data_IF_268658746673
#
_entry.id   IF_268658746673
#
_cell.length_a   1.000
_cell.length_b   1.000
_cell.length_c   1.000
_cell.angle_alpha   90.00
_cell.angle_beta   90.00
_cell.angle_gamma   90.00
#
_symmetry.space_group_name_H-M   'P 1'
#
loop_
_entity.id
_entity.type
_entity.pdbx_description
1 polymer ?
#
# COMPACT_ATOMS: atom_id res chain seq x y z
N UNK A 1 -35.29 -11.83 -23.57
CA UNK A 1 -34.06 -11.70 -23.81
C UNK A 1 -33.15 -10.82 -22.94
N UNK A 2 -31.99 -11.97 -22.51
CA UNK A 2 -31.26 -11.32 -21.19
C UNK A 2 -29.88 -10.68 -22.02
N UNK A 3 -29.81 -9.83 -22.13
CA UNK A 3 -28.49 -8.53 -22.31
C UNK A 3 -27.24 -9.26 -21.21
N UNK A 4 -26.39 -9.91 -21.58
CA UNK A 4 -25.27 -10.04 -20.98
C UNK A 4 -24.48 -8.67 -20.93
N UNK A 5 -24.42 -8.14 -20.10
CA UNK A 5 -23.27 -6.83 -20.19
C UNK A 5 -21.86 -7.63 -19.75
N UNK A 6 -20.85 -7.74 -20.79
CA UNK A 6 -19.29 -8.04 -21.24
C UNK A 6 -19.23 -7.28 -20.24
N UNK A 7 -18.34 -7.47 -18.68
CA UNK A 7 -17.39 -6.45 -18.36
C UNK A 7 -15.69 -6.92 -18.85
N UNK A 8 -15.54 -5.96 -20.06
CA UNK A 8 -14.01 -5.93 -20.53
C UNK A 8 -12.96 -5.54 -19.60
N UNK A 9 -12.49 -6.43 -19.18
CA UNK A 9 -10.50 -6.38 -18.31
C UNK A 9 -10.06 -5.70 -19.56
N UNK A 10 -9.50 -4.54 -19.42
CA UNK A 10 -8.72 -3.93 -20.32
C UNK A 10 -7.36 -4.34 -20.01
N UNK A 11 -6.76 -5.30 -20.59
CA UNK A 11 -5.11 -5.79 -20.38
C UNK A 11 -4.46 -4.94 -20.78
N UNK A 12 -3.95 -3.92 -19.74
CA UNK A 12 -2.70 -2.70 -20.30
C UNK A 12 -1.65 -3.76 -20.76
N UNK A 13 -1.33 -3.46 -22.07
CA UNK A 13 -0.26 -4.33 -22.89
C UNK A 13 1.01 -3.38 -22.81
N UNK A 14 1.95 -3.17 -22.09
CA UNK A 14 3.41 -2.32 -21.52
C UNK A 14 3.70 -2.92 -22.90
N UNK A 15 3.90 -1.49 -23.77
CA UNK A 15 4.53 -1.26 -24.94
C UNK A 15 5.23 0.39 -24.09
N UNK A 16 6.97 0.96 -24.76
CA UNK A 16 6.99 1.96 -23.44
C UNK A 16 6.58 3.09 -23.37
N UNK A 17 6.08 3.43 -22.34
CA UNK A 17 5.40 4.57 -21.80
C UNK A 17 6.16 6.11 -22.33
N UNK A 18 5.68 6.65 -23.02
CA UNK A 18 5.64 8.09 -23.29
C UNK A 18 4.34 7.92 -21.91
N UNK A 19 4.93 8.68 -20.51
CA UNK A 19 3.89 9.13 -19.92
C UNK A 19 2.77 10.14 -20.58
N UNK A 20 1.54 9.93 -20.60
CA UNK A 20 1.20 11.17 -21.15
C UNK A 20 0.74 11.85 -19.92
N UNK A 21 0.33 13.32 -20.05
CA UNK A 21 -0.04 14.04 -19.33
C UNK A 21 -1.58 13.68 -18.67
N UNK A 22 -1.99 13.24 -17.57
CA UNK A 22 -3.06 12.57 -17.37
C UNK A 22 -3.46 12.75 -15.80
N UNK A 23 -4.74 13.04 -15.40
CA UNK A 23 -5.38 12.72 -13.67
C UNK A 23 -5.38 11.49 -13.14
N UNK A 24 -4.91 11.39 -12.43
CA UNK A 24 -5.52 9.78 -11.44
C UNK A 24 -6.14 9.87 -10.36
N UNK A 25 -7.35 9.04 -10.65
CA UNK A 25 -7.89 9.00 -9.13
C UNK A 25 -8.70 7.79 -9.02
N UNK A 26 -8.53 7.22 -7.74
CA UNK A 26 -9.06 5.87 -6.91
C UNK A 26 -10.20 5.79 -6.72
N UNK A 27 -10.75 4.83 -6.73
CA UNK A 27 -12.15 4.32 -6.50
C UNK A 27 -12.25 4.65 -4.83
N UNK A 28 -13.55 5.33 -5.04
CA UNK A 28 -13.81 5.70 -3.15
C UNK A 28 -14.75 4.94 -2.49
N UNK A 29 -14.83 4.77 -1.11
CA UNK A 29 -15.93 3.85 -0.46
C UNK A 29 -16.15 5.15 0.74
N UNK A 30 -17.25 5.10 0.85
CA UNK A 30 -18.62 6.49 1.57
C UNK A 30 -19.25 5.80 2.78
N UNK A 31 -19.85 5.77 3.58
CA UNK A 31 -20.29 5.15 4.54
C UNK A 31 -22.03 6.10 4.22
N UNK A 32 -22.70 5.09 3.89
CA UNK A 32 -24.01 5.95 3.87
C UNK A 32 -24.40 7.29 4.68
N UNK A 33 -25.10 8.05 3.74
CA UNK A 33 -24.60 9.76 5.27
C UNK A 33 -23.91 10.12 5.46
N UNK A 34 -22.14 9.52 5.27
CA UNK A 34 -21.04 9.65 5.33
C UNK A 34 -20.29 10.75 4.76
N UNK A 35 -19.08 10.86 4.65
CA UNK A 35 -17.84 11.33 4.24
C UNK A 35 -16.63 10.76 3.79
N UNK A 36 -15.98 11.38 2.66
CA UNK A 36 -14.78 11.04 2.55
C UNK A 36 -13.93 12.04 1.36
N UNK A 37 -12.55 11.51 1.60
CA UNK A 37 -11.82 12.77 0.69
C UNK A 37 -11.51 11.81 -0.44
N UNK A 38 -12.31 12.64 -1.77
CA UNK A 38 -11.48 12.69 -3.39
C UNK A 38 -9.75 12.94 -2.89
N UNK A 39 -9.00 12.26 -4.06
CA UNK A 39 -8.11 12.85 -3.80
C UNK A 39 -7.49 12.67 -5.71
N UNK A 40 -7.43 13.81 -5.65
CA UNK A 40 -7.00 14.04 -7.68
C UNK A 40 -5.58 13.96 -7.52
N UNK A 41 -5.00 13.70 -8.16
CA UNK A 41 -3.65 13.21 -8.47
C UNK A 41 -3.20 13.86 -10.06
N UNK A 42 -2.12 14.11 -10.25
CA UNK A 42 -1.47 14.58 -11.84
C UNK A 42 -0.61 13.62 -12.07
N UNK A 43 -0.49 13.04 -13.37
CA UNK A 43 1.40 12.88 -14.06
C UNK A 43 1.54 13.48 -14.70
N UNK A 44 2.76 13.87 -14.90
CA UNK A 44 2.64 15.23 -16.22
C UNK A 44 4.49 15.19 -16.61
N UNK A 45 4.57 15.09 -17.80
CA UNK A 45 5.99 15.17 -18.13
C UNK A 45 6.45 16.37 -18.64
N UNK A 46 5.35 17.40 -18.83
CA UNK A 46 5.50 18.35 -19.07
C UNK A 46 5.24 19.71 -18.24
N UNK A 47 6.11 20.51 -18.14
CA UNK A 47 5.94 21.50 -17.09
C UNK A 47 5.02 22.68 -17.35
N UNK A 48 3.31 22.29 -16.65
CA UNK A 48 2.28 22.58 -16.47
C UNK A 48 2.33 23.89 -15.52
N UNK A 49 1.57 25.12 -15.93
CA UNK A 49 1.47 25.79 -14.91
C UNK A 49 -0.42 25.93 -14.61
N UNK A 50 -1.41 25.61 -15.14
CA UNK A 50 -2.44 25.69 -14.43
C UNK A 50 -3.33 24.42 -15.33
N UNK A 51 -4.33 23.96 -14.48
CA UNK A 51 -5.26 22.94 -14.75
C UNK A 51 -6.76 23.56 -14.67
N UNK A 52 -7.52 22.72 -15.81
CA UNK A 52 -9.44 22.42 -15.36
C UNK A 52 -9.65 21.50 -16.13
N UNK A 53 -10.96 21.27 -14.93
CA UNK A 53 -11.60 19.60 -15.41
C UNK A 53 -13.47 19.91 -14.50
N UNK A 54 -13.92 19.07 -14.91
CA UNK A 54 -15.25 19.18 -14.58
C UNK A 54 -15.01 17.88 -13.96
N UNK A 55 -16.56 17.50 -12.85
CA UNK A 55 -16.08 16.32 -11.78
C UNK A 55 -18.05 16.39 -11.81
N UNK A 56 -18.42 15.09 -12.52
CA UNK A 56 -19.79 15.06 -12.55
C UNK A 56 -19.92 14.06 -11.69
N UNK A 57 -20.16 13.83 -10.39
CA UNK A 57 -20.93 13.31 -9.86
C UNK A 57 -22.13 12.66 -10.25
N UNK A 58 -22.43 11.49 -9.51
CA UNK A 58 -23.60 10.50 -9.34
C UNK A 58 -24.94 11.43 -8.70
N UNK A 59 -25.89 10.43 -8.89
CA UNK A 59 -27.28 11.46 -7.83
C UNK A 59 -27.03 10.92 -6.39
N UNK A 60 -26.79 11.84 -5.58
CA UNK A 60 -26.75 11.41 -3.82
C UNK A 60 -25.75 11.14 -3.59
N UNK A 61 -24.44 11.98 -4.57
CA UNK A 61 -23.20 12.01 -3.94
C UNK A 61 -22.66 13.94 -4.45
N UNK A 62 -22.18 14.32 -3.10
CA UNK A 62 -21.91 15.85 -3.76
C UNK A 62 -20.28 16.17 -3.16
N UNK A 63 -19.55 17.37 -3.07
CA UNK A 63 -19.03 18.15 -2.71
C UNK A 63 -19.45 18.10 -1.12
N UNK A 64 -18.80 17.95 -0.18
CA UNK A 64 -19.56 18.65 1.17
C UNK A 64 -19.45 20.12 1.70
N UNK A 65 -20.27 20.40 2.42
CA UNK A 65 -20.46 22.03 2.59
C UNK A 65 -19.94 22.19 4.14
N UNK A 66 -18.75 22.95 4.46
CA UNK A 66 -18.72 23.48 6.39
C UNK A 66 -19.79 24.50 6.82
N UNK A 67 -19.81 24.31 8.11
CA UNK A 67 -20.95 25.08 8.78
C UNK A 67 -21.18 26.38 8.30
N UNK A 68 -20.38 26.82 7.01
CA UNK A 68 -20.34 28.56 6.75
C UNK A 68 -21.56 28.39 5.17
N UNK A 69 -21.20 26.80 5.01
CA UNK A 69 -22.11 26.47 3.63
C UNK A 69 -21.02 26.45 2.14
N UNK A 70 -19.88 26.88 2.74
CA UNK A 70 -18.53 26.50 1.48
C UNK A 70 -18.23 25.12 1.73
N UNK A 71 -18.39 24.42 0.02
CA UNK A 71 -17.97 23.61 -0.20
C UNK A 71 -16.11 23.47 0.37
N UNK A 72 -16.13 22.07 0.75
CA UNK A 72 -14.54 21.85 1.71
C UNK A 72 -13.57 21.07 0.62
N UNK A 73 -12.64 21.96 0.32
CA UNK A 73 -11.85 21.45 -0.79
C UNK A 73 -10.29 22.08 -0.42
N UNK A 74 -8.97 21.35 -0.79
CA UNK A 74 -7.90 21.96 -0.66
C UNK A 74 -6.97 21.57 -1.77
N UNK A 75 -5.99 21.90 -1.75
CA UNK A 75 -4.52 22.06 -3.07
C UNK A 75 -3.90 20.96 -2.35
N UNK A 76 -3.07 20.32 -3.44
CA UNK A 76 -2.62 18.85 -2.88
C UNK A 76 -1.50 19.20 -2.52
N UNK A 77 -0.25 18.20 -2.10
CA UNK A 77 1.10 18.25 -1.77
C UNK A 77 2.01 18.70 -2.69
N UNK A 78 1.49 18.80 -3.93
CA UNK A 78 2.04 19.67 -5.25
C UNK A 78 2.29 20.69 -4.92
N UNK A 79 1.71 21.27 -3.98
CA UNK A 79 1.37 22.71 -3.84
C UNK A 79 1.50 23.39 -2.16
N UNK A 80 3.46 22.90 -2.23
CA UNK A 80 3.92 23.28 -0.79
C UNK A 80 3.80 24.72 -0.45
N UNK A 81 3.70 24.94 1.34
CA UNK A 81 3.22 26.32 1.76
C UNK A 81 3.59 27.48 1.25
N UNK A 82 5.10 27.42 0.58
CA UNK A 82 5.62 28.69 -0.22
C UNK A 82 4.79 29.40 -0.98
N UNK A 83 4.31 28.66 -1.72
CA UNK A 83 3.42 28.77 -2.80
C UNK A 83 2.02 30.10 -2.92
N UNK A 84 2.26 30.80 -2.25
CA UNK A 84 1.27 32.09 -1.94
C UNK A 84 0.62 32.02 -3.08
N UNK A 85 1.41 32.00 -4.57
CA UNK A 85 0.96 32.78 -5.69
C UNK A 85 -0.14 31.98 -6.45
N UNK A 86 0.31 30.34 -5.89
CA UNK A 86 -1.24 29.39 -6.83
C UNK A 86 -1.97 29.29 -6.25
N UNK A 87 -3.07 29.43 -7.17
CA UNK A 87 -5.02 29.42 -7.11
C UNK A 87 -5.43 28.58 -7.15
N UNK A 88 -6.47 27.47 -6.56
CA UNK A 88 -7.18 26.31 -6.38
C UNK A 88 -8.55 27.07 -6.29
N UNK A 89 -9.30 27.11 -7.19
CA UNK A 89 -10.99 27.37 -7.10
C UNK A 89 -11.92 25.85 -7.31
N UNK A 90 -12.64 25.77 -6.66
CA UNK A 90 -13.71 24.85 -6.71
C UNK A 90 -15.35 26.03 -6.99
N UNK A 91 -16.20 25.42 -8.15
CA UNK A 91 -17.61 26.00 -8.01
C UNK A 91 -18.33 24.95 -8.94
N UNK A 92 -19.79 25.50 -8.48
CA UNK A 92 -21.06 24.21 -9.12
C UNK A 92 -21.44 24.78 -9.96
N UNK A 93 -21.14 24.67 -11.48
CA UNK A 93 -21.82 25.43 -12.20
C UNK A 93 -23.35 25.03 -12.87
N UNK A 94 -23.24 23.37 -12.25
CA UNK A 94 -24.31 22.66 -12.53
C UNK A 94 -24.59 21.88 -11.29
N UNK A 95 -26.17 21.55 -11.40
CA UNK A 95 -26.35 20.44 -10.27
C UNK A 95 -25.73 19.40 -10.54
N UNK A 96 -25.19 18.72 -9.80
CA UNK A 96 -23.74 17.49 -9.24
C UNK A 96 -22.68 17.60 -10.66
N UNK A 97 -22.62 19.00 -11.07
CA UNK A 97 -21.45 19.24 -12.08
C UNK A 97 -20.14 20.15 -10.73
N UNK A 98 -19.29 19.98 -10.95
CA UNK A 98 -17.72 20.37 -9.86
C UNK A 98 -16.75 20.92 -10.81
N UNK A 99 -16.87 22.28 -10.98
CA UNK A 99 -15.22 22.65 -11.81
C UNK A 99 -14.19 23.08 -10.92
N UNK A 100 -13.27 22.11 -10.93
CA UNK A 100 -11.52 22.75 -10.46
C UNK A 100 -10.82 23.58 -11.44
N UNK A 101 -10.46 24.58 -11.12
CA UNK A 101 -9.52 25.46 -11.83
C UNK A 101 -8.32 25.92 -10.82
N UNK A 102 -7.23 25.32 -10.88
CA UNK A 102 -5.79 25.37 -10.61
C UNK A 102 -5.07 26.52 -11.37
N UNK A 103 -4.45 27.30 -11.12
CA UNK A 103 -3.40 28.32 -12.11
C UNK A 103 -2.79 28.68 -10.55
N UNK A 104 -1.19 29.24 -11.54
CA UNK A 104 -0.34 30.12 -10.95
C UNK A 104 -0.47 31.76 -11.45
N UNK A 105 -0.74 32.58 -11.09
CA UNK A 105 -0.74 33.89 -10.74
C UNK A 105 0.35 35.01 -11.85
N UNK A 106 1.71 34.38 -11.48
CA UNK A 106 3.23 33.98 -12.35
C UNK A 106 3.20 33.18 -13.19
N UNK A 107 3.65 32.79 -14.44
CA UNK A 107 3.82 31.48 -15.13
C UNK A 107 5.01 30.64 -14.06
N UNK A 108 4.97 29.84 -14.02
CA UNK A 108 5.78 28.99 -12.45
C UNK A 108 5.13 27.68 -12.99
N UNK A 109 6.37 27.11 -13.15
CA UNK A 109 5.34 25.00 -13.02
C UNK A 109 4.56 25.09 -11.76
N UNK A 110 4.31 24.25 -11.81
CA UNK A 110 3.07 22.81 -10.59
C UNK A 110 4.81 22.18 -10.71
N UNK A 111 4.75 22.28 -8.97
CA UNK A 111 6.02 21.34 -8.85
C UNK A 111 5.71 19.74 -8.79
N UNK A 112 7.00 19.34 -9.11
CA UNK A 112 7.21 18.03 -9.44
C UNK A 112 6.46 17.31 -10.71
N UNK A 113 6.18 16.03 -11.26
CA UNK A 113 5.50 15.60 -11.93
C UNK A 113 4.54 14.24 -11.75
N UNK A 114 4.54 13.98 -10.45
CA UNK A 114 3.70 13.52 -10.20
C UNK A 114 2.68 13.77 -8.17
N UNK A 115 1.57 13.04 -8.18
CA UNK A 115 0.83 13.39 -6.50
C UNK A 115 -0.36 14.40 -6.86
N UNK A 116 -0.50 14.67 -5.94
CA UNK A 116 -1.74 15.52 -5.57
C UNK A 116 -2.07 16.19 -5.91
N UNK A 117 -2.79 17.22 -6.59
CA UNK A 117 -3.08 18.64 -6.73
C UNK A 117 -4.58 19.16 -6.58
N UNK A 118 -5.37 18.58 -6.00
CA UNK A 118 -6.32 18.57 -5.20
C UNK A 118 -7.08 17.87 -4.85
N UNK A 119 -7.66 18.32 -3.00
CA UNK A 119 -8.55 17.23 -2.85
C UNK A 119 -10.26 18.02 -2.79
N UNK A 120 -11.23 16.77 -2.60
CA UNK A 120 -12.52 17.47 -2.06
C UNK A 120 -13.24 16.59 -1.11
N UNK A 121 -13.76 16.91 -0.11
CA UNK A 121 -14.88 15.84 0.59
C UNK A 121 -16.10 15.76 0.19
N UNK A 122 -15.85 14.48 -0.16
CA UNK A 122 -17.43 14.05 -1.02
C UNK A 122 -18.35 13.31 0.52
N UNK A 123 -19.72 13.90 0.50
CA UNK A 123 -20.93 13.53 0.92
C UNK A 123 -21.38 12.76 0.43
N UNK A 124 -22.07 11.22 0.66
CA UNK A 124 -23.03 10.44 0.12
C UNK A 124 -24.23 10.89 1.21
N UNK A 125 -25.69 10.75 0.27
CA UNK A 125 -26.96 11.04 0.87
C UNK A 125 -27.16 9.77 1.51
N UNK A 126 -27.98 10.20 2.73
CA UNK A 126 -28.73 8.76 3.35
C UNK A 126 -29.27 7.86 2.82
N UNK A 127 -30.22 8.16 1.96
CA UNK A 127 -31.04 7.45 1.10
C UNK A 127 -30.07 7.01 -0.13
N UNK A 128 -28.82 6.83 -0.67
CA UNK A 128 -28.38 5.98 -1.40
C UNK A 128 -28.50 4.47 -0.74
N UNK A 129 -27.77 3.80 -1.67
CA UNK A 129 -28.57 1.87 -1.38
C UNK A 129 -27.15 1.40 -0.50
N UNK A 130 -26.87 0.82 0.24
CA UNK A 130 -25.95 0.41 0.67
C UNK A 130 -25.33 -0.89 -0.18
N UNK A 131 -24.11 -0.96 -0.29
CA UNK A 131 -23.41 -1.70 -1.13
C UNK A 131 -23.18 -1.83 -2.38
N UNK A 132 -24.17 -0.95 -3.03
CA UNK A 132 -24.09 -0.19 -4.37
C UNK A 132 -22.72 1.09 -4.81
N UNK A 133 -22.10 0.35 -6.11
CA UNK A 133 -21.38 1.09 -6.60
C UNK A 133 -22.36 2.50 -7.50
N UNK A 134 -21.52 3.06 -7.57
CA UNK A 134 -22.19 5.15 -8.76
C UNK A 134 -20.51 5.78 -8.88
N UNK A 135 -21.01 5.66 -10.17
CA UNK A 135 -19.71 5.84 -11.45
C UNK A 135 -20.01 7.64 -11.72
N UNK A 136 -18.59 8.14 -11.07
CA UNK A 136 -18.29 9.74 -11.18
C UNK A 136 -17.58 9.57 -12.61
N UNK A 137 -16.98 10.59 -13.09
CA UNK A 137 -16.56 11.09 -14.30
C UNK A 137 -15.60 12.25 -14.25
N UNK A 138 -14.67 12.43 -14.56
CA UNK A 138 -13.96 14.00 -14.96
C UNK A 138 -13.95 14.20 -16.39
N UNK A 139 -13.99 15.65 -16.69
CA UNK A 139 -14.21 15.44 -17.74
C UNK A 139 -13.86 16.69 -18.27
N UNK A 140 -13.69 17.65 -19.67
CA UNK A 140 -13.49 18.47 -19.78
C UNK A 140 -11.96 19.28 -19.23
N UNK A 141 -11.30 17.92 -19.26
CA UNK A 141 -9.65 18.03 -18.83
C UNK A 141 -8.94 18.66 -19.69
N UNK A 142 -8.36 20.09 -19.17
CA UNK A 142 -7.45 21.20 -19.92
C UNK A 142 -5.93 21.77 -18.91
N UNK A 143 -4.96 21.16 -19.15
CA UNK A 143 -3.57 21.38 -18.80
C UNK A 143 -3.25 22.67 -19.59
N UNK A 144 -2.51 23.43 -19.17
CA UNK A 144 -1.62 24.77 -19.52
C UNK A 144 -0.41 24.32 -19.38
N UNK A 145 0.80 24.41 -20.39
CA UNK A 145 2.04 24.57 -19.93
C UNK A 145 2.44 26.06 -19.66
N UNK A 146 3.78 26.03 -19.46
CA UNK A 146 4.46 27.84 -18.69
C UNK A 146 4.91 28.44 -20.07
N UNK A 147 4.72 27.46 -21.68
CA UNK A 147 4.53 28.20 -22.50
C UNK A 147 3.49 28.52 -23.74
N UNK A 148 2.14 28.63 -22.62
CA UNK A 148 0.80 28.41 -22.68
C UNK A 148 0.36 27.36 -23.58
N UNK A 149 0.86 26.17 -24.14
CA UNK A 149 0.27 25.38 -25.20
C UNK A 149 -0.75 24.61 -23.97
N UNK A 150 -1.65 24.18 -24.88
CA UNK A 150 -2.65 23.06 -24.23
C UNK A 150 -2.75 21.89 -24.59
N UNK A 151 -2.78 20.96 -23.60
CA UNK A 151 -3.23 19.62 -23.45
C UNK A 151 -4.30 19.40 -23.05
N UNK A 152 -5.13 18.32 -23.63
CA UNK A 152 -6.68 17.71 -23.38
C UNK A 152 -6.21 15.83 -23.06
N UNK A 153 -6.02 15.17 -21.86
CA UNK A 153 -5.97 14.50 -21.46
C UNK A 153 -7.01 13.91 -21.41
N UNK A 154 -7.32 12.16 -21.92
CA UNK A 154 -8.95 11.44 -21.98
C UNK A 154 -9.20 11.75 -20.38
N UNK A 155 -10.78 11.58 -20.52
CA UNK A 155 -11.49 11.58 -19.14
C UNK A 155 -11.48 10.16 -18.64
N UNK A 156 -11.59 10.70 -17.18
CA UNK A 156 -11.53 9.68 -16.15
C UNK A 156 -12.68 9.23 -15.73
N UNK A 157 -13.13 8.04 -15.49
CA UNK A 157 -14.16 7.43 -14.19
C UNK A 157 -13.52 7.26 -12.85
N UNK A 158 -13.99 7.32 -12.46
CA UNK A 158 -13.96 6.55 -10.78
C UNK A 158 -15.47 6.06 -9.72
N UNK A 159 -15.23 4.97 -9.22
CA UNK A 159 -16.26 4.43 -8.43
C UNK A 159 -16.21 5.05 -7.21
N UNK A 160 -17.48 5.39 -6.90
CA UNK A 160 -17.75 5.36 -5.29
C UNK A 160 -18.67 4.16 -4.73
N UNK A 161 -18.29 3.93 -3.67
CA UNK A 161 -19.11 2.39 -3.54
C UNK A 161 -19.54 2.88 -2.16
N UNK A 162 -21.15 2.91 -1.80
CA UNK A 162 -21.75 2.78 -0.24
C UNK A 162 -21.30 1.93 0.54
N UNK A 163 -20.58 1.83 1.55
CA UNK A 163 -20.58 0.98 2.45
C UNK A 163 -21.73 1.54 3.44
N UNK A 164 -21.97 0.29 4.88
CA UNK A 164 -22.57 0.71 5.68
C UNK A 164 -23.33 1.91 6.22
N UNK A 165 -24.29 2.41 7.33
CA UNK A 165 -24.51 3.68 7.68
C UNK A 165 -23.40 4.15 9.09
N UNK A 166 -23.84 5.79 8.37
CA UNK A 166 -22.48 6.48 9.56
C UNK A 166 -22.94 6.08 10.71
N UNK A 167 -22.45 5.56 11.89
CA UNK A 167 -22.45 4.48 12.90
C UNK A 167 -21.72 6.14 13.94
N UNK A 168 -21.14 6.47 12.92
CA UNK A 168 -19.93 7.99 14.05
C UNK A 168 -18.56 6.55 14.57
N UNK A 169 -18.70 5.93 13.72
CA UNK A 169 -17.50 5.20 13.75
C UNK A 169 -16.39 5.19 12.67
N UNK A 170 -14.91 5.60 13.00
CA UNK A 170 -13.70 5.69 11.56
C UNK A 170 -13.49 3.96 11.07
N UNK A 171 -13.96 3.87 9.82
CA UNK A 171 -14.13 2.46 9.33
C UNK A 171 -12.32 2.38 8.32
N UNK A 172 -11.77 1.12 8.70
CA UNK A 172 -10.51 0.98 8.35
C UNK A 172 -10.85 -0.40 7.75
N UNK A 173 -10.79 -0.23 6.42
CA UNK A 173 -10.38 -1.58 5.30
C UNK A 173 -9.34 -2.17 4.81
N UNK A 174 -8.89 -3.08 4.77
CA UNK A 174 -7.54 -3.58 4.66
C UNK A 174 -7.44 -3.79 3.16
N UNK A 175 -8.26 -3.87 2.21
CA UNK A 175 -8.36 -3.44 0.81
C UNK A 175 -8.27 -1.55 0.27
N UNK A 176 -8.17 -1.00 0.95
CA UNK A 176 -8.00 0.34 0.61
C UNK A 176 -7.07 0.80 0.42
N UNK A 177 -6.79 1.35 -0.83
CA UNK A 177 -5.73 2.29 -1.18
C UNK A 177 -5.62 3.79 -0.12
N UNK A 178 -6.34 3.93 0.46
CA UNK A 178 -6.54 5.51 1.08
C UNK A 178 -7.33 5.37 2.87
N UNK A 179 -6.60 5.91 3.63
CA UNK A 179 -7.32 6.28 4.76
C UNK A 179 -8.11 6.75 5.00
N UNK A 180 -9.38 6.67 5.73
CA UNK A 180 -10.66 6.98 6.19
C UNK A 180 -10.29 8.66 6.60
N UNK A 181 -11.00 9.52 6.84
CA UNK A 181 -10.99 10.83 6.94
C UNK A 181 -10.50 10.82 8.34
N UNK A 182 -9.95 11.24 9.18
CA UNK A 182 -9.62 11.47 10.43
C UNK A 182 -8.30 12.35 11.14
N UNK A 183 -8.63 13.12 12.15
CA UNK A 183 -7.13 13.96 12.78
C UNK A 183 -6.16 12.67 13.42
N UNK A 184 -4.86 13.08 13.10
CA UNK A 184 -4.12 12.32 13.94
C UNK A 184 -3.78 12.78 15.06
N UNK A 185 -3.67 11.91 16.32
CA UNK A 185 -3.85 12.82 17.64
C UNK A 185 -4.93 12.87 18.64
N UNK A 186 -6.12 12.64 17.70
CA UNK A 186 -7.81 12.81 18.31
C UNK A 186 -8.05 11.17 19.36
N UNK A 187 -9.07 11.46 19.88
CA UNK A 187 -9.53 9.83 19.91
C UNK A 187 -10.74 9.66 19.34
N UNK A 188 -10.63 8.32 18.49
CA UNK A 188 -11.88 7.98 17.80
C UNK A 188 -12.46 6.61 18.16
N UNK A 189 -13.37 6.06 17.92
CA UNK A 189 -14.17 4.86 18.06
C UNK A 189 -13.84 4.50 16.55
N UNK A 190 -13.62 2.85 16.45
CA UNK A 190 -13.31 2.45 15.32
C UNK A 190 -13.72 0.99 14.90
N UNK A 191 -14.17 0.89 13.64
CA UNK A 191 -14.00 -0.54 13.04
C UNK A 191 -12.48 -0.90 11.86
N UNK A 192 -12.13 -1.87 12.19
CA UNK A 192 -11.00 -2.60 11.51
C UNK A 192 -11.45 -4.05 10.69
N UNK A 193 -11.61 -3.76 9.61
CA UNK A 193 -11.40 -4.98 9.12
C UNK A 193 -10.17 -5.48 8.22
N UNK A 194 -9.44 -6.57 8.65
CA UNK A 194 -8.60 -7.02 8.66
C UNK A 194 -8.48 -8.12 9.62
N UNK A 195 -8.08 -8.98 8.31
CA UNK A 195 -7.63 -10.59 8.07
C UNK A 195 -5.97 -10.77 8.96
N UNK A 196 -6.86 -11.58 10.45
CA UNK A 196 -5.28 -12.43 10.91
C UNK A 196 -5.86 -14.11 11.14
N UNK A 197 -5.23 -14.56 10.18
CA UNK A 197 -5.72 -16.50 10.80
C UNK A 197 -4.88 -16.62 11.85
N UNK A 198 -5.85 -17.88 12.44
CA UNK A 198 -5.41 -18.11 13.56
C UNK A 198 -4.25 -18.88 13.86
N UNK A 199 -3.34 -19.22 15.13
CA UNK A 199 -2.16 -20.37 15.03
C UNK A 199 -1.25 -19.78 13.76
N UNK A 200 -0.73 -18.20 13.29
CA UNK A 200 -0.38 -18.30 12.19
C UNK A 200 0.47 -16.99 12.31
N UNK A 201 2.02 -16.44 12.56
CA UNK A 201 2.19 -15.23 12.45
C UNK A 201 2.13 -14.35 11.24
N UNK A 202 1.39 -13.36 11.38
CA UNK A 202 0.93 -12.34 10.26
C UNK A 202 1.87 -10.95 11.01
N UNK A 203 1.90 -10.18 9.95
CA UNK A 203 2.36 -8.75 10.50
C UNK A 203 1.49 -7.77 10.75
N UNK A 204 1.54 -6.86 11.41
CA UNK A 204 0.44 -5.93 11.42
C UNK A 204 0.68 -4.84 12.14
N UNK A 205 0.20 -3.42 11.54
CA UNK A 205 0.36 -2.26 11.96
C UNK A 205 -1.01 -1.46 12.16
N UNK A 206 -1.22 -1.07 12.92
CA UNK A 206 -2.57 0.11 13.12
C UNK A 206 -2.34 1.06 13.19
N UNK A 207 -3.50 2.10 12.87
CA UNK A 207 -3.97 3.64 12.49
C UNK A 207 -4.08 3.82 13.79
N UNK A 208 -3.89 3.11 15.13
CA UNK A 208 -4.21 3.22 16.32
C UNK A 208 -3.82 2.66 17.73
N UNK A 209 -3.97 3.48 18.41
CA UNK A 209 -3.44 2.81 19.53
C UNK A 209 -4.13 1.88 20.84
N UNK A 210 -3.98 0.57 20.80
CA UNK A 210 -4.38 0.20 21.35
C UNK A 210 -4.43 -0.13 23.13
N UNK A 211 -5.14 -0.06 23.96
CA UNK A 211 -4.32 -0.44 25.58
C UNK A 211 -4.82 -2.23 25.20
N UNK A 212 -4.00 -2.47 26.32
CA UNK A 212 -3.60 -3.93 26.37
C UNK A 212 -5.18 -4.74 26.75
N UNK A 213 -5.99 -4.01 27.74
CA UNK A 213 -7.48 -4.20 27.56
C UNK A 213 -8.22 -4.25 26.34
N UNK A 214 -7.67 -3.40 24.90
CA UNK A 214 -8.35 -3.47 24.06
C UNK A 214 -8.03 -4.30 23.08
N UNK A 215 -6.62 -4.76 23.01
CA UNK A 215 -5.86 -5.58 22.14
C UNK A 215 -6.28 -6.89 22.42
N UNK A 216 -6.43 -6.90 23.38
CA UNK A 216 -7.28 -8.63 24.56
C UNK A 216 -8.16 -8.45 23.87
N UNK A 217 -9.79 -7.92 23.97
CA UNK A 217 -10.70 -7.77 23.66
C UNK A 217 -10.73 -8.27 21.98
N UNK A 218 -10.13 -7.23 21.12
CA UNK A 218 -10.09 -7.74 19.44
C UNK A 218 -9.24 -8.84 19.49
N UNK A 219 -8.33 -9.53 19.51
CA UNK A 219 -7.08 -10.26 19.46
C UNK A 219 -7.55 -11.64 20.33
N UNK A 220 -8.06 -11.74 21.62
CA UNK A 220 -7.81 -12.71 22.26
C UNK A 220 -6.81 -12.64 23.60
N UNK A 221 -7.12 -13.23 24.95
CA UNK A 221 -6.53 -12.97 26.11
C UNK A 221 -5.18 -13.25 25.76
N UNK A 222 -5.11 -14.28 24.90
CA UNK A 222 -3.54 -15.63 24.71
C UNK A 222 -2.97 -15.08 23.44
N UNK A 223 -3.16 -13.39 22.77
CA UNK A 223 -2.47 -12.96 21.73
C UNK A 223 -0.94 -12.97 22.00
N UNK A 224 -0.57 -13.24 21.27
CA UNK A 224 1.17 -13.31 20.95
C UNK A 224 1.62 -12.32 20.41
N UNK A 225 2.45 -11.24 20.76
CA UNK A 225 3.17 -10.06 19.56
C UNK A 225 4.78 -10.16 19.55
N UNK A 226 5.23 -9.58 18.61
CA UNK A 226 6.72 -9.99 18.83
C UNK A 226 7.12 -8.72 17.92
N UNK A 227 8.78 -8.00 18.51
CA UNK A 227 9.08 -6.65 17.83
C UNK A 227 10.44 -7.38 17.17
N UNK A 228 10.26 -6.50 16.15
CA UNK A 228 11.30 -6.75 15.18
C UNK A 228 12.96 -6.49 15.92
N UNK A 229 14.12 -6.97 16.07
CA UNK A 229 14.98 -7.28 17.27
C UNK A 229 16.41 -6.79 16.35
N UNK A 230 16.16 -7.13 15.03
CA UNK A 230 17.53 -7.22 14.10
C UNK A 230 17.43 -8.50 13.06
N UNK A 231 18.61 -9.03 12.27
CA UNK A 231 19.11 -10.21 11.39
C UNK A 231 20.36 -10.51 11.88
N UNK A 232 20.81 -11.63 11.40
CA UNK A 232 22.05 -11.99 11.38
C UNK A 232 22.18 -12.87 10.06
N UNK A 233 23.45 -12.51 9.49
CA UNK A 233 24.05 -13.43 8.32
C UNK A 233 25.03 -14.30 8.25
N UNK A 234 24.35 -15.59 7.96
CA UNK A 234 25.26 -16.74 8.43
C UNK A 234 25.55 -16.94 6.57
N UNK A 235 26.78 -17.07 7.21
CA UNK A 235 28.13 -17.64 5.70
C UNK A 235 27.94 -19.18 6.26
N UNK A 236 29.00 -20.19 5.49
CA UNK A 236 29.10 -21.60 5.29
C UNK A 236 30.49 -21.65 5.80
N UNK A 237 31.10 -20.44 5.18
CA UNK A 237 32.68 -20.68 4.96
C UNK A 237 33.19 -19.16 5.19
N UNK A 238 34.45 -18.86 6.36
CA UNK A 238 34.47 -17.00 6.23
C UNK A 238 35.24 -16.76 5.07
N UNK A 239 35.24 -17.07 3.49
CA UNK A 239 35.92 -16.47 2.21
C UNK A 239 34.36 -16.72 1.64
N UNK A 240 33.16 -16.99 2.04
CA UNK A 240 32.17 -16.72 1.19
C UNK A 240 31.49 -15.62 1.24
N UNK A 241 31.23 -15.24 -0.13
CA UNK A 241 30.79 -13.44 -0.86
C UNK A 241 29.11 -14.02 -0.80
N UNK A 242 28.49 -15.16 -0.46
CA UNK A 242 26.94 -15.03 -0.37
C UNK A 242 26.97 -16.09 0.94
N UNK A 243 25.70 -15.03 1.07
CA UNK A 243 25.02 -15.43 2.55
C UNK A 243 24.21 -16.84 2.00
N UNK A 244 24.52 -18.06 3.43
CA UNK A 244 24.07 -19.55 3.28
C UNK A 244 22.28 -19.58 3.98
N UNK A 245 22.33 -18.59 4.80
CA UNK A 245 21.10 -18.01 5.34
C UNK A 245 21.18 -16.94 6.19
N UNK A 246 20.20 -16.18 5.78
CA UNK A 246 19.80 -14.70 6.83
C UNK A 246 18.42 -15.29 8.10
N UNK A 247 18.73 -14.90 9.24
CA UNK A 247 18.25 -14.90 10.18
C UNK A 247 17.65 -13.84 10.49
N UNK A 248 16.38 -13.73 10.90
CA UNK A 248 15.78 -12.73 10.93
C UNK A 248 15.21 -12.64 12.63
N UNK A 249 15.58 -11.85 13.41
CA UNK A 249 15.17 -11.72 15.16
C UNK A 249 13.76 -10.99 15.68
N UNK A 250 13.63 -11.74 15.84
CA UNK A 250 12.56 -11.32 16.89
C UNK A 250 12.47 -11.28 18.83
N UNK A 251 11.84 -10.58 19.41
CA UNK A 251 11.54 -10.50 20.71
C UNK A 251 10.60 -10.61 21.16
N UNK A 252 10.09 -11.76 21.70
CA UNK A 252 8.42 -11.45 22.64
C UNK A 252 8.00 -10.13 23.27
N UNK A 253 6.84 -9.42 22.80
CA UNK A 253 6.51 -8.23 23.33
C UNK A 253 5.31 -8.74 24.28
N UNK A 254 5.58 -8.53 25.76
CA UNK A 254 4.72 -8.54 26.56
C UNK A 254 4.23 -6.87 26.92
N UNK A 255 2.42 -7.19 26.64
CA UNK A 255 1.80 -6.24 27.22
C UNK A 255 1.30 -5.84 28.32
N UNK A 256 1.71 -4.98 28.90
CA UNK A 256 1.16 -4.24 30.46
C UNK A 256 -0.02 -2.74 30.60
N UNK A 257 -0.68 -2.76 31.48
CA UNK A 257 -1.39 -2.04 31.71
C UNK A 257 -1.13 -0.33 31.11
N UNK A 258 0.09 -0.22 31.28
CA UNK A 258 0.65 0.94 30.79
C UNK A 258 1.28 0.70 29.01
N UNK A 259 1.31 -0.48 28.20
CA UNK A 259 2.12 -0.82 27.31
C UNK A 259 1.04 -1.74 26.49
N UNK A 260 0.82 -1.37 25.49
CA UNK A 260 -0.27 -2.17 24.23
C UNK A 260 0.28 -1.83 23.29
N UNK A 261 -0.56 -1.95 22.14
CA UNK A 261 0.10 -2.28 20.69
C UNK A 261 0.00 -0.36 20.41
N UNK A 262 1.26 0.04 19.67
CA UNK A 262 1.34 1.46 19.60
C UNK A 262 0.80 1.31 18.42
N UNK A 263 0.30 2.65 17.83
CA UNK A 263 -0.32 2.67 16.79
C UNK A 263 0.88 3.26 15.67
N UNK A 264 0.52 2.98 13.78
CA UNK A 264 1.90 2.82 13.21
C UNK A 264 2.44 2.32 13.49
N UNK A 265 3.30 1.54 14.61
CA UNK A 265 4.24 0.82 14.66
C UNK A 265 4.24 -0.40 14.10
N UNK A 266 4.95 -1.19 13.32
CA UNK A 266 4.78 -2.78 12.94
C UNK A 266 4.84 -3.91 14.10
N UNK A 267 4.37 -4.87 14.05
CA UNK A 267 4.56 -6.01 14.96
C UNK A 267 4.61 -7.47 14.21
N UNK A 268 4.82 -8.40 14.82
CA UNK A 268 4.14 -9.70 14.38
C UNK A 268 3.18 -9.95 15.42
N UNK A 269 2.24 -10.84 14.82
CA UNK A 269 1.19 -11.14 15.89
C UNK A 269 0.38 -12.72 15.54
N UNK A 270 0.07 -13.19 16.85
CA UNK A 270 -0.17 -14.33 16.40
C UNK A 270 -2.03 -14.61 17.20
N UNK A 271 -2.81 -15.20 16.62
CA UNK A 271 -3.96 -15.42 17.68
C UNK A 271 -4.38 -16.58 17.45
N UNK A 272 -5.27 -16.55 18.32
CA UNK A 272 -5.88 -18.56 18.65
C UNK A 272 -6.94 -18.68 17.95
N UNK A 273 -7.31 -17.34 17.53
CA UNK A 273 -8.89 -17.65 16.68
C UNK A 273 -8.96 -16.56 15.58
N UNK A 274 -9.34 -16.99 14.29
CA UNK A 274 -9.51 -15.77 13.10
C UNK A 274 -10.27 -14.37 13.74
N UNK A 275 -9.32 -13.52 13.13
CA UNK A 275 -9.97 -12.27 13.17
C UNK A 275 -9.91 -11.77 11.76
N UNK A 276 -11.61 -11.34 11.36
CA UNK A 276 -12.04 -10.88 10.40
C UNK A 276 -12.24 -8.62 10.64
N UNK A 277 -12.93 -8.84 11.28
CA UNK A 277 -13.55 -7.56 11.82
C UNK A 277 -13.21 -7.00 13.30
N UNK A 278 -12.59 -6.16 14.14
CA UNK A 278 -12.80 -5.61 15.13
C UNK A 278 -13.34 -4.19 15.37
N UNK A 279 -13.66 -4.21 16.43
CA UNK A 279 -14.39 -2.79 17.02
C UNK A 279 -13.36 -2.27 18.54
N UNK A 280 -13.15 -0.90 18.18
CA UNK A 280 -12.17 -0.44 19.67
C UNK A 280 -12.55 0.93 19.70
N UNK A 281 -13.42 1.60 20.85
CA UNK A 281 -13.61 2.71 21.03
C UNK A 281 -12.45 3.21 21.99
N UNK A 282 -12.49 4.85 21.74
CA UNK A 282 -11.75 5.45 22.70
C UNK A 282 -10.19 5.66 22.39
N UNK A 283 -9.52 5.38 21.22
CA UNK A 283 -9.03 5.01 20.54
C UNK A 283 -8.18 6.46 20.04
N UNK A 284 -6.83 6.35 20.94
CA UNK A 284 -5.89 7.52 19.94
C UNK A 284 -5.65 7.11 18.22
N UNK A 285 -6.13 8.00 17.56
CA UNK A 285 -5.59 7.65 15.78
C UNK A 285 -4.14 8.26 16.12
N UNK A 286 -3.31 7.64 14.67
CA UNK A 286 -1.78 7.95 13.78
C UNK A 286 -2.11 7.70 12.43
N UNK A 287 -2.18 8.56 11.65
CA UNK A 287 -1.97 8.85 9.95
C UNK A 287 -0.82 8.11 9.43
N UNK A 288 0.51 7.76 10.20
CA UNK A 288 1.56 7.93 10.03
C UNK A 288 1.96 6.05 10.63
N UNK A 289 2.68 5.54 9.14
CA UNK A 289 3.36 4.13 9.40
C UNK A 289 4.67 4.69 9.73
N UNK A 290 5.72 3.60 11.01
CA UNK A 290 6.24 3.83 11.23
C UNK A 290 7.56 2.69 10.64
N UNK A 291 8.92 2.74 10.61
CA UNK A 291 10.17 1.57 10.07
C UNK A 291 10.66 1.36 11.55
N UNK A 292 10.66 0.13 12.30
CA UNK A 292 11.59 -0.12 13.41
C UNK A 292 13.18 -0.38 12.53
N UNK A 293 13.89 0.24 12.52
CA UNK A 293 15.29 -0.01 12.41
C UNK A 293 16.35 -0.80 13.04
N UNK A 294 17.10 -1.51 12.50
CA UNK A 294 17.93 -2.68 13.47
C UNK A 294 19.16 -2.62 12.62
N UNK A 295 20.48 -2.26 12.85
CA UNK A 295 22.04 -2.43 12.47
C UNK A 295 22.31 -4.17 12.92
N UNK A 296 22.94 -5.35 11.94
CA UNK A 296 23.45 -6.12 12.13
C UNK A 296 25.01 -6.06 12.99
N UNK A 297 25.80 -6.93 12.60
CA UNK A 297 26.73 -6.94 13.46
C UNK A 297 28.26 -5.62 13.04
N UNK A 298 27.54 -5.48 11.93
CA UNK A 298 28.62 -4.58 10.17
C UNK A 298 28.06 -3.78 10.58
N UNK A 299 26.97 -3.31 11.20
CA UNK A 299 26.59 -2.02 11.10
C UNK A 299 25.27 -1.78 9.63
N UNK A 300 25.08 -3.23 9.11
CA UNK A 300 23.98 -2.90 8.27
C UNK A 300 22.51 -2.67 9.15
N UNK A 301 21.75 -1.81 7.69
CA UNK A 301 20.75 -1.64 8.41
C UNK A 301 19.55 -2.36 7.91
N UNK A 302 18.87 -3.33 8.56
CA UNK A 302 17.74 -3.55 8.17
C UNK A 302 16.41 -2.72 8.66
N UNK A 303 15.38 -2.96 8.10
CA UNK A 303 14.08 -2.53 8.59
C UNK A 303 13.17 -3.34 8.42
N UNK A 304 12.01 -2.74 9.29
CA UNK A 304 10.78 -3.29 9.42
C UNK A 304 9.70 -2.56 8.90
N UNK A 305 9.33 -2.79 7.96
CA UNK A 305 8.63 -1.27 7.61
C UNK A 305 7.16 -1.36 7.78
N UNK A 306 6.17 -0.62 8.24
CA UNK A 306 4.61 -0.85 8.27
C UNK A 306 3.95 0.16 7.05
N UNK A 307 2.74 -0.31 6.69
CA UNK A 307 1.83 0.56 5.88
C UNK A 307 0.68 0.60 6.21
N UNK A 308 0.35 1.75 6.53
CA UNK A 308 -1.31 2.06 6.42
C UNK A 308 -2.38 2.05 5.65
N UNK A 309 -1.66 1.68 4.38
CA UNK A 309 -2.68 1.97 2.93
C UNK A 309 -2.09 0.66 2.56
N UNK A 310 -2.89 -0.03 1.17
CA UNK A 310 -2.62 -0.75 0.37
C UNK A 310 -1.35 -0.23 -0.36
N UNK A 311 -0.60 -1.09 -1.12
CA UNK A 311 0.93 -0.51 -1.28
C UNK A 311 1.60 -1.41 -1.73
N UNK A 312 2.73 -0.84 -2.81
CA UNK A 312 3.46 -1.82 -3.19
C UNK A 312 5.24 -2.03 -2.66
N UNK A 313 5.16 -3.62 -2.36
CA UNK A 313 6.26 -3.40 -1.71
C UNK A 313 7.43 -3.72 -2.13
N UNK A 314 8.83 -2.85 -2.19
CA UNK A 314 9.93 -2.73 -2.88
C UNK A 314 10.81 -3.93 -3.34
N UNK A 315 11.20 -3.83 -4.80
CA UNK A 315 11.93 -4.93 -5.05
C UNK A 315 13.16 -5.40 -3.87
N UNK A 316 13.23 -6.38 -3.76
CA UNK A 316 14.05 -7.24 -2.62
C UNK A 316 13.42 -7.10 -1.23
N UNK A 317 12.15 -6.70 -0.97
CA UNK A 317 11.56 -6.73 0.29
C UNK A 317 10.79 -7.95 0.75
N UNK A 318 11.09 -8.43 1.57
CA UNK A 318 10.27 -9.50 2.01
C UNK A 318 9.40 -9.55 2.95
N UNK A 319 7.81 -9.74 2.55
CA UNK A 319 7.05 -9.94 3.30
C UNK A 319 6.18 -11.29 3.82
N UNK A 320 5.73 -11.37 4.21
CA UNK A 320 4.65 -13.14 5.04
C UNK A 320 3.36 -12.96 3.87
N UNK A 321 2.88 -14.44 3.37
CA UNK A 321 1.93 -14.30 2.94
C UNK A 321 1.38 -16.13 3.11
N UNK A 322 0.43 -16.30 3.70
CA UNK A 322 0.33 -17.66 3.82
C UNK A 322 0.83 -18.82 4.47
N UNK A 323 1.93 -17.96 5.75
CA UNK A 323 2.82 -18.34 6.66
C UNK A 323 3.69 -18.87 5.68
N UNK A 324 4.22 -18.07 4.96
CA UNK A 324 5.73 -18.55 4.36
C UNK A 324 6.24 -17.16 4.12
N UNK A 325 7.61 -16.73 3.40
CA UNK A 325 7.62 -15.54 3.03
C UNK A 325 7.94 -15.72 1.74
N UNK A 326 8.44 -14.21 1.56
CA UNK A 326 8.18 -13.82 -0.61
C UNK A 326 8.94 -13.11 -0.54
N UNK A 327 9.92 -13.20 -1.45
CA UNK A 327 10.65 -11.85 -2.63
C UNK A 327 9.34 -11.03 -2.83
N UNK A 328 9.70 -9.62 -3.05
CA UNK A 328 9.22 -8.89 -4.26
C UNK A 328 9.92 -8.34 -4.83
N UNK A 329 8.76 -8.57 -6.55
CA UNK A 329 9.45 -7.45 -7.20
C UNK A 329 9.90 -6.56 -8.16
N UNK A 330 9.24 -5.75 -6.85
CA UNK A 330 8.83 -4.72 -7.26
C UNK A 330 7.46 -3.92 -7.23
N UNK A 331 6.52 -5.16 -8.09
CA UNK A 331 5.44 -5.41 -8.46
C UNK A 331 4.51 -5.75 -7.36
N UNK A 332 4.47 -6.06 -6.06
CA UNK A 332 3.81 -7.09 -5.57
C UNK A 332 3.24 -5.86 -4.62
N UNK A 333 1.85 -6.02 -4.62
CA UNK A 333 0.82 -5.02 -3.60
C UNK A 333 0.65 -5.90 -2.39
N UNK A 334 0.93 -5.41 -1.35
CA UNK A 334 0.64 -5.88 0.01
C UNK A 334 -1.12 -5.11 0.31
N UNK A 335 -1.66 -6.03 1.01
CA UNK A 335 -2.64 -5.20 1.50
C UNK A 335 -2.48 -3.77 2.64
N UNK A 336 -3.45 -3.00 2.83
CA UNK A 336 -3.02 -2.57 4.38
C UNK A 336 -2.97 -2.73 5.21
N UNK A 337 -2.57 -1.67 6.47
CA UNK A 337 -2.37 -2.43 7.91
C UNK A 337 -1.25 -3.83 8.30
N UNK A 338 -0.03 -3.64 7.25
CA UNK A 338 0.84 -4.87 7.12
C UNK A 338 2.55 -4.24 7.33
N UNK A 339 3.15 -5.11 6.90
CA UNK A 339 4.59 -4.70 7.29
C UNK A 339 4.94 -5.56 6.45
N UNK A 340 6.26 -5.03 5.75
CA UNK A 340 7.73 -5.86 5.20
C UNK A 340 8.80 -6.05 5.71
N UNK A 341 10.10 -6.41 5.08
CA UNK A 341 11.28 -6.14 5.46
C UNK A 341 12.47 -5.83 4.35
N UNK A 342 13.05 -4.57 4.84
CA UNK A 342 13.99 -4.30 4.37
C UNK A 342 15.49 -4.75 4.60
N UNK A 343 16.11 -5.39 4.16
CA UNK A 343 17.62 -6.56 4.80
C UNK A 343 18.56 -5.35 3.97
N UNK A 344 18.68 -4.65 3.53
CA UNK A 344 20.00 -3.78 2.92
C UNK A 344 20.88 -3.71 1.75
N UNK A 345 22.01 -4.20 2.19
CA UNK A 345 23.00 -4.33 1.05
C UNK A 345 22.62 -6.14 0.89
N UNK A 346 22.18 -7.16 1.95
CA UNK A 346 21.77 -8.82 2.12
C UNK A 346 21.50 -9.20 0.94
N UNK A 347 20.52 -8.25 0.92
CA UNK A 347 19.47 -8.63 -0.54
C UNK A 347 19.97 -8.18 -1.52
N UNK A 348 20.55 -7.40 -1.77
CA UNK A 348 21.14 -7.20 -2.91
C UNK A 348 21.18 -7.61 -4.45
N UNK A 349 21.19 -7.15 -5.06
CA UNK A 349 21.10 -7.13 -6.75
C UNK A 349 22.26 -8.60 -7.24
N UNK A 350 23.55 -8.81 -6.20
CA UNK A 350 24.39 -9.47 -6.44
C UNK A 350 24.39 -11.00 -5.55
N UNK A 351 23.48 -11.12 -4.79
CA UNK A 351 23.45 -12.13 -3.73
C UNK A 351 22.29 -13.36 -4.54
N UNK A 352 23.27 -14.33 -5.24
CA UNK A 352 22.30 -15.35 -5.51
C UNK A 352 21.02 -15.47 -4.51
N UNK A 353 19.97 -16.07 -5.27
CA UNK A 353 18.57 -15.50 -4.55
C UNK A 353 18.78 -17.50 -3.82
N UNK A 354 19.30 -17.60 -3.35
CA UNK A 354 19.94 -19.09 -2.52
C UNK A 354 19.71 -19.01 -1.37
N UNK A 355 20.27 -18.20 -0.72
CA UNK A 355 20.03 -17.87 1.06
C UNK A 355 18.72 -17.82 1.82
N UNK A 356 18.57 -19.12 2.64
CA UNK A 356 17.74 -19.68 3.25
C UNK A 356 17.15 -18.40 4.23
N UNK A 357 15.83 -18.21 4.05
CA UNK A 357 15.22 -16.77 5.10
C UNK A 357 14.98 -17.74 6.31
N UNK A 358 15.08 -17.41 7.58
CA UNK A 358 14.66 -17.80 8.49
C UNK A 358 13.98 -16.84 9.37
N UNK A 359 12.85 -17.31 10.55
CA UNK A 359 12.96 -16.56 11.49
C UNK A 359 12.72 -17.21 13.19
N UNK A 360 13.51 -16.39 14.04
CA UNK A 360 13.27 -16.99 15.32
C UNK A 360 12.44 -15.62 16.54
N UNK A 361 12.37 -16.11 17.33
CA UNK A 361 11.00 -15.48 18.52
C UNK A 361 12.22 -16.12 19.77
N UNK A 362 13.06 -15.08 20.76
CA UNK A 362 13.73 -15.32 21.60
C UNK A 362 14.83 -16.59 21.40
N UNK A 363 15.25 -16.33 20.52
CA UNK A 363 15.98 -18.03 19.84
C UNK A 363 15.62 -19.00 19.88
N UNK A 364 14.29 -18.93 19.29
CA UNK A 364 13.36 -20.48 19.22
C UNK A 364 12.92 -20.60 17.75
N UNK A 365 13.27 -21.61 17.00
CA UNK A 365 12.54 -21.04 15.67
C UNK A 365 10.68 -21.00 15.73
N UNK A 366 10.57 -20.25 14.63
CA UNK A 366 9.07 -19.95 14.44
C UNK A 366 8.53 -20.76 13.17
N UNK A 367 7.11 -21.19 13.40
CA UNK A 367 6.62 -22.01 12.12
C UNK A 367 5.95 -21.47 10.67
N UNK A 368 6.64 -20.32 10.66
CA UNK A 368 6.69 -19.94 9.65
C UNK A 368 7.66 -19.91 8.35
N UNK A 369 7.52 -20.91 7.39
CA UNK A 369 7.94 -21.22 6.35
C UNK A 369 9.03 -20.34 5.70
N UNK A 370 10.27 -20.25 6.19
CA UNK A 370 11.40 -19.78 5.64
C UNK A 370 11.25 -20.15 3.64
N UNK A 371 11.87 -18.90 2.99
CA UNK A 371 12.50 -19.56 1.47
C UNK A 371 14.11 -20.22 2.00
N UNK A 372 13.30 -21.88 0.96
CA UNK A 372 14.17 -22.60 1.36
C UNK A 372 14.88 -22.03 0.48
N UNK A 373 16.29 -22.48 0.03
CA UNK A 373 16.83 -22.21 -0.91
C UNK A 373 16.49 -23.66 -1.66
N UNK A 374 16.02 -23.45 -3.10
CA UNK A 374 15.01 -24.86 -4.01
C UNK A 374 16.64 -25.38 -4.57
N UNK A 375 17.00 -26.16 -3.50
CA UNK A 375 17.70 -26.87 -4.06
C UNK A 375 16.66 -28.49 -4.10
N UNK A 376 16.17 -27.88 -5.58
CA UNK A 376 15.27 -29.56 -5.58
C UNK A 376 16.22 -29.65 -6.80
N UNK A 377 16.84 -30.88 -5.98
CA UNK A 377 17.80 -32.06 -6.83
C UNK A 377 17.40 -32.11 -7.77
N UNK A 378 18.21 -31.92 -8.79
CA UNK A 378 17.85 -32.13 -10.20
C UNK A 378 16.74 -31.56 -10.84
N UNK A 379 16.30 -30.66 -10.92
CA UNK A 379 15.25 -29.08 -11.44
C UNK A 379 16.47 -28.19 -12.39
N UNK A 380 16.01 -28.42 -13.35
CA UNK A 380 17.01 -27.36 -14.26
C UNK A 380 16.31 -26.93 -15.02
N UNK A 381 16.50 -25.20 -14.83
CA UNK A 381 15.96 -23.95 -15.31
C UNK A 381 16.75 -22.71 -16.02
N UNK A 382 15.97 -22.30 -17.12
CA UNK A 382 17.11 -21.11 -18.00
C UNK A 382 17.01 -20.39 -17.14
N UNK A 383 18.30 -19.47 -17.28
CA UNK A 383 18.28 -18.17 -16.39
C UNK A 383 17.43 -17.19 -16.28
N UNK A 384 16.18 -17.38 -17.45
CA UNK A 384 14.86 -16.15 -17.13
C UNK A 384 13.96 -17.36 -16.11
N UNK A 385 14.44 -18.07 -15.80
CA UNK A 385 13.37 -19.17 -14.35
C UNK A 385 12.61 -20.04 -15.65
N UNK A 386 12.18 -20.42 -16.72
CA UNK A 386 11.87 -21.51 -17.28
C UNK A 386 12.21 -22.58 -17.13
N UNK A 387 11.31 -23.31 -16.68
CA UNK A 387 11.21 -25.04 -16.16
C UNK A 387 11.93 -25.78 -17.23
N UNK A 388 13.50 -26.56 -17.66
CA UNK A 388 13.19 -27.06 -18.40
C UNK A 388 13.01 -28.81 -18.43
N UNK A 389 13.39 -28.79 -16.71
CA UNK A 389 12.99 -30.32 -17.00
C UNK A 389 13.83 -30.77 -14.85
N UNK A 390 14.02 -32.49 -15.01
CA UNK A 390 14.48 -32.71 -13.97
C UNK A 390 15.07 -33.96 -14.38
N UNK A 391 16.48 -33.52 -13.54
CA UNK A 391 17.67 -34.73 -13.85
C UNK A 391 17.97 -34.56 -15.28
N UNK A 392 17.79 -33.42 -15.83
CA UNK A 392 18.39 -33.61 -17.20
C UNK A 392 19.56 -33.67 -17.35
N UNK A 393 20.43 -34.41 -18.54
CA UNK A 393 21.77 -34.76 -18.53
C UNK A 393 21.99 -33.50 -19.33
N UNK A 394 22.77 -32.67 -18.70
CA UNK A 394 24.09 -31.84 -18.72
C UNK A 394 24.43 -31.44 -19.94
N UNK A 395 25.03 -33.08 -20.78
CA UNK A 395 25.26 -32.87 -22.18
C UNK A 395 24.27 -33.09 -23.42
N UNK A 396 23.27 -33.30 -23.19
CA UNK A 396 21.57 -33.00 -24.03
C UNK A 396 21.66 -30.99 -23.77
N UNK A 397 21.62 -30.46 -22.85
CA UNK A 397 21.26 -29.17 -22.78
C UNK A 397 21.86 -28.09 -23.98
N UNK A 398 21.32 -27.64 -24.55
CA UNK A 398 22.07 -26.13 -25.37
C UNK A 398 22.76 -25.37 -24.99
N UNK A 399 23.88 -25.34 -25.67
CA UNK A 399 24.90 -23.82 -25.15
C UNK A 399 24.16 -23.17 -24.17
N UNK A 400 25.02 -22.81 -23.16
CA UNK A 400 23.73 -21.52 -22.60
C UNK A 400 24.23 -21.52 -20.88
N UNK A 401 23.77 -20.66 -20.36
CA UNK A 401 23.48 -20.53 -18.74
C UNK A 401 22.31 -20.95 -18.39
N UNK A 402 22.58 -22.02 -17.12
CA UNK A 402 21.23 -22.41 -16.82
C UNK A 402 21.26 -22.69 -14.90
N UNK A 403 20.17 -22.57 -14.71
CA UNK A 403 20.12 -22.87 -12.71
C UNK A 403 19.88 -23.99 -12.72
N UNK A 404 20.65 -25.06 -12.25
CA UNK A 404 20.75 -26.74 -12.08
C UNK A 404 21.15 -26.41 -10.79
N UNK A 405 20.46 -27.39 -9.57
CA UNK A 405 20.29 -27.92 -8.37
C UNK A 405 20.47 -26.45 -7.33
N UNK A 406 19.84 -25.58 -7.79
CA UNK A 406 19.67 -23.62 -7.33
C UNK A 406 20.96 -23.55 -7.98
N UNK A 407 22.29 -23.60 -8.53
CA UNK A 407 23.97 -23.00 -8.80
C UNK A 407 23.31 -22.94 -10.50
N UNK A 408 24.07 -21.67 -10.33
CA UNK A 408 24.45 -21.01 -12.01
C UNK A 408 25.30 -21.92 -12.69
N UNK A 409 25.41 -22.75 -13.66
CA UNK A 409 26.08 -23.99 -14.58
C UNK A 409 26.30 -23.28 -15.65
N UNK A 410 27.19 -23.18 -16.33
CA UNK A 410 27.74 -22.93 -17.73
C UNK A 410 27.36 -24.28 -18.59
N UNK A 411 26.47 -24.02 -19.25
CA UNK A 411 26.69 -25.62 -20.55
C UNK A 411 27.71 -25.02 -21.73
N UNK A 412 28.76 -25.96 -22.01
CA UNK A 412 29.44 -25.51 -22.61
C UNK A 412 29.26 -26.38 -24.43
#
# INVERSE_FOLDING_TARGET
MKTKLVVASMLALLSGNVLADELVVNDITIAQGGQAVLDIQMNNETELTAFQFDVKMAEGISVAKNEKGKMVYSMGDRFQDDDEEFTLSLSNPETNLYRFLGYHTVTCPISGNNGTIATATLEASSELTVGTTYYCTITNIVFTETSGLKHYPDDVTFAVTIDGVDDGRIHFDETSSNLPRYTAGEKGNVTMKRTIKKDVWNTIVLPFTLTKAKAEAAFGTDVQLSEFSGFEVEYADEDDVSPDAIVINFTSYTMTAKKGITGGKPFLIKTSKDVTEFEADDVTLTDVATSVEKADEYDTAGKFTGSLVKTVVPADGLFISDNKFWYSTGKTNIKAFRGWFELGAVLGKDTDFGAKVRFVIDDAPTSIEGIESANVDGDVYTLQGIYVGRDVDKNRLPKGIYIIDGKKTFVK
#
